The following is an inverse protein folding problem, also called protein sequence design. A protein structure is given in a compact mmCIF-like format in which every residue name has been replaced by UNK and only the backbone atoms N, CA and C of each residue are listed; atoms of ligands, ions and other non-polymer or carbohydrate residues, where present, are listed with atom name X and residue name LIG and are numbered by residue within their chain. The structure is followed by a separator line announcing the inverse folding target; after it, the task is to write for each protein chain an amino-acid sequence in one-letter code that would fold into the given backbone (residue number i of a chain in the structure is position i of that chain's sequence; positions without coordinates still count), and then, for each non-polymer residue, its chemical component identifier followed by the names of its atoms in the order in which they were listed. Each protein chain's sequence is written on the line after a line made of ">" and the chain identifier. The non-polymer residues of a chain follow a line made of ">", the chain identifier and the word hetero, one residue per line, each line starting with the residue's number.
data_IF_315645790225
#
_entry.id   IF_315645790225
#
_cell.length_a   1.000
_cell.length_b   1.000
_cell.length_c   1.000
_cell.angle_alpha   90.00
_cell.angle_beta   90.00
_cell.angle_gamma   90.00
#
_symmetry.space_group_name_H-M   'P 1'
#
loop_
_entity.id
_entity.type
_entity.pdbx_description
1 polymer ?
#
# COMPACT_ATOMS: atom_id res chain seq x y z
N UNK A 1 18.94 -4.96 -27.50
CA UNK A 1 19.57 -4.33 -26.18
C UNK A 1 18.46 -3.30 -26.15
N UNK A 2 17.97 -3.74 -24.30
CA UNK A 2 16.63 -3.11 -24.20
C UNK A 2 17.03 -2.09 -23.18
N UNK A 3 16.72 -0.75 -23.40
CA UNK A 3 17.63 0.36 -22.06
C UNK A 3 16.26 -0.26 -21.40
N UNK A 4 16.78 -0.63 -19.71
CA UNK A 4 16.08 -0.97 -18.56
C UNK A 4 15.49 0.65 -18.16
N UNK A 5 14.35 0.90 -18.49
CA UNK A 5 13.36 2.13 -18.11
C UNK A 5 13.82 1.75 -16.41
N UNK A 6 14.62 2.68 -15.82
CA UNK A 6 14.76 3.28 -14.58
C UNK A 6 13.82 4.00 -14.20
N UNK A 7 12.30 3.55 -13.92
CA UNK A 7 11.21 3.93 -13.12
C UNK A 7 11.51 4.96 -12.06
N UNK A 8 11.72 6.17 -11.86
CA UNK A 8 12.35 6.98 -11.14
C UNK A 8 11.09 7.32 -10.49
N UNK A 9 10.99 6.22 -9.08
CA UNK A 9 9.79 6.62 -8.08
C UNK A 9 9.67 8.18 -7.58
N UNK A 10 8.62 8.67 -7.58
CA UNK A 10 8.41 9.84 -7.72
C UNK A 10 8.41 10.18 -5.88
N UNK A 11 8.69 11.48 -5.78
CA UNK A 11 8.34 11.59 -3.92
C UNK A 11 7.78 11.74 -3.71
N UNK A 12 6.76 12.10 -2.91
CA UNK A 12 5.42 12.45 -2.28
C UNK A 12 5.23 13.81 -2.69
N UNK A 13 6.34 14.66 -2.71
CA UNK A 13 6.10 16.53 -3.03
C UNK A 13 5.78 16.57 -4.64
N UNK A 14 6.24 15.05 -5.34
CA UNK A 14 6.13 14.79 -7.06
C UNK A 14 4.85 14.56 -6.95
N UNK A 15 4.01 13.97 -6.45
CA UNK A 15 2.69 13.22 -6.65
C UNK A 15 1.41 14.42 -7.54
N UNK A 16 0.72 14.26 -8.99
CA UNK A 16 -0.07 14.95 -9.01
C UNK A 16 -1.62 14.71 -7.77
N UNK A 17 -2.21 15.57 -8.75
CA UNK A 17 -3.66 15.33 -7.64
C UNK A 17 -4.52 14.32 -7.81
N UNK A 18 -4.31 13.88 -9.44
CA UNK A 18 -4.72 12.57 -9.22
C UNK A 18 -3.89 11.29 -8.96
N UNK A 19 -2.52 11.21 -8.63
CA UNK A 19 -2.47 10.37 -7.60
C UNK A 19 -2.18 10.45 -6.09
N UNK A 20 -2.78 11.35 -5.63
CA UNK A 20 -3.02 11.44 -4.22
C UNK A 20 -4.40 11.02 -3.93
N UNK A 21 -5.32 11.28 -5.37
CA UNK A 21 -6.59 10.85 -5.55
C UNK A 21 -6.38 9.01 -5.13
N UNK A 22 -5.58 8.72 -5.94
CA UNK A 22 -5.56 7.26 -6.24
C UNK A 22 -4.85 6.98 -4.58
N UNK A 23 -4.41 6.96 -4.20
CA UNK A 23 -3.78 6.10 -2.77
C UNK A 23 -4.52 6.79 -2.05
N UNK A 24 -5.35 7.88 -1.70
CA UNK A 24 -6.67 8.05 -1.09
C UNK A 24 -7.81 7.15 -0.99
N UNK A 25 -8.17 7.41 -2.14
CA UNK A 25 -8.96 6.39 -2.19
C UNK A 25 -8.70 4.79 -2.32
N UNK A 26 -8.06 4.15 -2.71
CA UNK A 26 -7.21 2.62 -1.91
C UNK A 26 -7.37 2.58 -0.60
N UNK A 27 -6.81 3.22 0.39
CA UNK A 27 -6.87 3.20 1.75
C UNK A 27 -7.90 3.48 2.02
N UNK A 28 -9.10 3.77 1.60
CA UNK A 28 -10.12 4.72 2.17
C UNK A 28 -11.19 3.10 1.81
N UNK A 29 -10.74 2.73 0.00
CA UNK A 29 -11.29 1.44 -0.18
C UNK A 29 -11.54 0.53 1.08
N UNK A 30 -10.09 0.08 1.74
CA UNK A 30 -10.07 -0.74 2.51
C UNK A 30 -10.02 -0.14 4.11
N UNK A 31 -10.22 1.12 4.31
CA UNK A 31 -10.89 1.17 5.90
C UNK A 31 -12.23 0.57 5.50
N UNK A 32 -13.05 0.88 4.45
CA UNK A 32 -14.37 0.86 4.40
C UNK A 32 -15.50 -0.46 3.95
N UNK A 33 -13.67 -0.98 3.35
CA UNK A 33 -13.88 -2.95 3.28
C UNK A 33 -14.49 -3.57 4.73
N UNK A 34 -15.49 -3.86 5.35
CA UNK A 34 -16.18 -4.36 5.96
C UNK A 34 -16.02 -6.19 5.71
N UNK A 35 -14.44 -6.50 6.33
CA UNK A 35 -14.60 -7.81 5.92
C UNK A 35 -15.67 -8.64 7.12
N UNK A 36 -15.63 -9.67 6.02
CA UNK A 36 -17.05 -10.62 6.79
C UNK A 36 -16.26 -11.19 8.10
N UNK A 37 -15.06 -11.30 8.56
CA UNK A 37 -14.68 -11.70 10.26
C UNK A 37 -14.93 -10.95 10.72
N UNK A 38 -15.87 -11.02 11.58
CA UNK A 38 -16.00 -10.31 13.02
C UNK A 38 -15.19 -8.84 13.25
N UNK A 39 -15.87 -7.81 12.58
CA UNK A 39 -16.10 -6.39 12.97
C UNK A 39 -14.81 -5.62 12.47
N UNK A 40 -13.56 -6.60 11.95
CA UNK A 40 -12.32 -5.98 11.59
C UNK A 40 -12.22 -5.40 10.14
N UNK A 41 -12.14 -4.47 10.11
CA UNK A 41 -11.78 -3.61 8.17
C UNK A 41 -10.32 -4.25 7.39
N UNK A 42 -10.71 -4.12 6.28
CA UNK A 42 -9.49 -4.69 5.56
C UNK A 42 -7.99 -3.97 5.45
N UNK A 43 -8.28 -2.82 6.15
CA UNK A 43 -7.18 -1.90 6.58
C UNK A 43 -6.18 -2.96 7.55
N UNK A 44 -6.76 -3.64 8.49
CA UNK A 44 -5.85 -4.30 9.97
C UNK A 44 -5.65 -5.35 9.47
N UNK A 45 -6.13 -6.17 8.12
CA UNK A 45 -5.61 -7.25 7.36
C UNK A 45 -4.36 -6.81 6.73
N UNK A 46 -4.83 -5.56 5.74
CA UNK A 46 -3.66 -5.29 5.28
C UNK A 46 -2.23 -4.54 5.63
N UNK A 47 -2.35 -4.14 6.78
CA UNK A 47 -1.25 -3.84 7.76
C UNK A 47 -0.64 -5.21 8.23
N UNK A 48 -0.84 -6.07 8.44
CA UNK A 48 -0.28 -7.30 8.94
C UNK A 48 0.23 -7.77 7.20
N UNK A 49 -0.51 -8.45 6.06
CA UNK A 49 -0.12 -8.39 5.70
C UNK A 49 1.48 -7.46 5.29
N UNK A 50 1.32 -6.43 5.10
CA UNK A 50 2.18 -6.02 4.63
C UNK A 50 3.57 -5.76 5.86
N UNK A 51 3.68 -6.61 6.71
CA UNK A 51 4.25 -7.08 8.07
C UNK A 51 5.31 -8.69 7.24
N UNK A 52 4.39 -8.94 6.76
CA UNK A 52 4.78 -10.37 5.82
C UNK A 52 4.40 -10.53 4.52
N UNK A 53 5.51 -10.25 3.86
CA UNK A 53 5.46 -10.18 2.40
C UNK A 53 4.65 -11.14 1.47
N UNK A 54 3.67 -10.31 1.26
CA UNK A 54 2.34 -11.12 0.34
C UNK A 54 1.67 -10.24 -0.20
N UNK A 55 0.92 -10.73 -1.83
CA UNK A 55 0.04 -9.56 -2.26
C UNK A 55 -1.76 -9.62 -1.38
N UNK A 56 -2.16 -8.14 -0.98
CA UNK A 56 -3.43 -8.86 -0.41
C UNK A 56 -4.16 -7.39 -1.41
N UNK A 57 -5.16 -7.89 -1.25
CA UNK A 57 -6.30 -6.68 -2.12
C UNK A 57 -7.83 -7.48 -2.04
N UNK A 58 -8.41 -6.18 -2.22
CA UNK A 58 -10.48 -6.41 -2.22
C UNK A 58 -10.07 -6.30 -3.91
N UNK A 59 -11.88 -5.90 -4.30
CA UNK A 59 -12.14 -6.00 -5.54
C UNK A 59 -11.64 -4.88 -6.20
N UNK A 60 -11.63 -3.68 -5.43
CA UNK A 60 -11.38 -2.59 -6.42
C UNK A 60 -9.93 -1.47 -6.00
N UNK A 61 -9.18 -2.16 -4.85
CA UNK A 61 -8.44 -1.92 -4.48
C UNK A 61 -7.15 -2.99 -4.18
N UNK A 62 -6.03 -2.82 -4.65
CA UNK A 62 -4.47 -3.53 -4.13
C UNK A 62 -3.05 -2.88 -3.47
N UNK A 63 -2.68 -3.76 -2.59
CA UNK A 63 -1.44 -3.23 -2.06
C UNK A 63 -0.43 -4.46 -2.83
N UNK A 64 0.56 -3.71 -3.72
CA UNK A 64 1.71 -4.77 -4.08
C UNK A 64 2.88 -4.54 -3.36
N UNK A 65 3.31 -5.33 -2.26
CA UNK A 65 4.62 -4.76 -1.98
C UNK A 65 6.32 -5.70 -2.73
N UNK A 66 7.06 -5.37 -3.08
CA UNK A 66 8.45 -5.31 -3.30
C UNK A 66 8.35 -7.11 -4.64
N UNK A 67 8.30 -6.96 -5.51
CA UNK A 67 7.73 -7.97 -6.60
C UNK A 67 8.20 -9.42 -6.72
N UNK A 68 9.09 -9.36 -5.54
CA UNK A 68 10.15 -11.00 -5.56
C UNK A 68 9.45 -12.14 -4.82
N UNK A 69 8.25 -12.05 -4.35
CA UNK A 69 7.51 -13.07 -3.04
C UNK A 69 6.70 -13.68 -3.76
N UNK A 70 5.97 -13.49 -5.03
CA UNK A 70 5.46 -14.34 -5.44
C UNK A 70 5.01 -13.62 -6.95
N UNK A 71 5.42 -13.84 -8.02
CA UNK A 71 5.67 -13.61 -9.28
C UNK A 71 4.73 -14.50 -9.69
N UNK A 72 3.84 -15.72 -9.79
CA UNK A 72 3.02 -16.26 -10.55
C UNK A 72 1.40 -15.26 -10.10
N UNK A 73 1.24 -14.39 -9.35
CA UNK A 73 0.16 -13.71 -8.79
C UNK A 73 0.27 -12.47 -8.93
N UNK A 74 1.33 -12.11 -9.68
CA UNK A 74 1.65 -10.39 -10.19
C UNK A 74 1.40 -10.08 -11.53
N UNK A 75 0.76 -8.92 -11.57
CA UNK A 75 0.70 -8.66 -12.86
C UNK A 75 2.06 -8.32 -13.54
N UNK A 76 2.04 -8.59 -15.35
CA UNK A 76 3.33 -8.32 -15.87
C UNK A 76 4.15 -7.32 -16.03
N UNK A 77 3.03 -6.31 -15.50
CA UNK A 77 3.89 -4.93 -15.92
C UNK A 77 4.41 -4.45 -14.09
N UNK A 78 3.84 -5.11 -12.99
CA UNK A 78 4.12 -4.70 -12.17
C UNK A 78 5.41 -5.63 -11.27
N UNK A 79 5.84 -6.40 -12.32
CA UNK A 79 7.16 -7.53 -11.94
C UNK A 79 8.80 -6.84 -12.22
N UNK A 80 9.26 -6.83 -11.44
CA UNK A 80 10.34 -5.83 -10.42
C UNK A 80 10.08 -4.47 -10.34
N UNK A 81 9.48 -3.85 -10.10
CA UNK A 81 9.11 -2.64 -10.00
C UNK A 81 9.41 -2.65 -8.52
N UNK A 82 10.37 -1.92 -7.96
CA UNK A 82 10.95 -1.80 -6.23
C UNK A 82 9.53 -0.68 -5.79
N UNK A 83 9.54 -1.16 -4.74
CA UNK A 83 8.39 -0.26 -3.33
C UNK A 83 7.65 -0.75 -3.26
N UNK A 84 6.02 -0.32 -3.02
CA UNK A 84 4.86 -0.66 -2.91
C UNK A 84 3.92 0.22 -3.88
N UNK A 85 2.96 -0.64 -4.90
CA UNK A 85 2.30 0.19 -5.55
C UNK A 85 0.74 -0.15 -4.79
N UNK A 86 0.15 1.37 -4.78
CA UNK A 86 -1.28 1.24 -4.18
C UNK A 86 -2.12 1.22 -6.04
N UNK A 87 -3.42 0.47 -5.71
CA UNK A 87 -4.08 0.66 -7.38
C UNK A 87 -5.19 1.03 -6.77
N UNK A 88 -6.14 1.72 -7.40
CA UNK A 88 -7.38 1.77 -7.22
C UNK A 88 -8.19 1.84 -8.51
N UNK A 89 -9.29 1.05 -8.81
CA UNK A 89 -10.21 1.13 -10.32
C UNK A 89 -9.17 1.06 -11.48
N UNK A 90 -8.25 0.54 -11.45
CA UNK A 90 -7.54 0.13 -12.76
C UNK A 90 -6.19 1.60 -13.01
N UNK A 91 -6.28 2.63 -11.77
CA UNK A 91 -5.23 3.74 -11.48
C UNK A 91 -4.12 3.16 -10.50
N UNK A 92 -2.48 3.19 -11.29
CA UNK A 92 -1.72 2.68 -9.59
C UNK A 92 -0.72 3.95 -10.29
N UNK A 93 0.01 3.95 -8.55
CA UNK A 93 0.73 4.81 -8.21
C UNK A 93 1.90 3.84 -7.41
N UNK A 94 3.28 3.66 -7.68
CA UNK A 94 4.14 3.09 -6.54
C UNK A 94 4.88 4.07 -6.08
N UNK A 95 5.00 3.81 -4.30
CA UNK A 95 5.92 4.76 -4.14
C UNK A 95 7.11 4.00 -3.33
N UNK A 96 8.34 4.32 -3.16
CA UNK A 96 9.39 3.45 -2.63
C UNK A 96 9.17 2.87 -1.41
N UNK A 97 9.47 2.28 -1.13
CA UNK A 97 8.55 1.30 0.13
C UNK A 97 9.01 1.87 1.84
N UNK A 98 9.70 2.67 1.95
CA UNK A 98 10.18 3.78 2.81
C UNK A 98 9.08 5.03 2.68
N UNK A 99 8.62 5.33 1.44
CA UNK A 99 8.28 6.62 1.64
C UNK A 99 6.49 5.81 1.57
N UNK A 100 6.17 4.67 1.17
CA UNK A 100 4.84 4.12 0.98
C UNK A 100 4.30 3.98 2.30
N UNK A 101 5.41 3.36 3.44
CA UNK A 101 4.81 3.09 4.59
C UNK A 101 4.96 4.69 5.56
N UNK A 102 5.84 5.42 5.41
CA UNK A 102 5.21 6.77 5.55
C UNK A 102 4.15 7.11 5.31
N UNK A 103 3.63 6.98 4.02
CA UNK A 103 2.35 7.78 3.52
C UNK A 103 1.44 7.40 3.98
N UNK A 104 1.25 6.02 4.13
CA UNK A 104 0.23 5.00 4.95
C UNK A 104 0.13 5.05 6.69
N UNK A 105 1.28 5.47 7.26
CA UNK A 105 1.18 5.65 8.77
C UNK A 105 0.28 6.78 8.80
N UNK A 106 0.77 7.91 8.00
CA UNK A 106 0.46 8.99 8.49
C UNK A 106 -1.16 9.25 7.82
N UNK A 107 -1.38 8.47 6.91
CA UNK A 107 -2.83 9.05 6.31
C UNK A 107 -4.05 7.51 7.50
N UNK A 108 -2.99 7.00 8.09
CA UNK A 108 -4.04 6.31 9.52
C UNK A 108 -3.49 6.90 10.54
N UNK A 109 -2.75 7.98 11.21
CA UNK A 109 -2.34 8.60 11.87
C UNK A 109 -3.52 9.75 11.87
N UNK A 110 -4.45 10.35 10.77
CA UNK A 110 -5.05 11.52 10.36
C UNK A 110 -6.39 11.22 10.09
N UNK A 111 -6.79 10.14 9.76
CA UNK A 111 -8.15 9.57 9.13
C UNK A 111 -8.64 8.67 9.96
N UNK A 112 -8.04 7.65 10.36
CA UNK A 112 -8.47 6.43 11.64
C UNK A 112 -9.11 6.87 12.62
N UNK A 113 -10.32 6.88 13.09
CA UNK A 113 -10.46 6.68 14.15
C UNK A 113 -11.51 5.63 15.11
N UNK A 114 -11.70 4.48 14.57
CA UNK A 114 -12.29 3.21 15.14
C UNK A 114 -10.85 2.64 15.25
N UNK A 115 -10.30 1.87 15.98
CA UNK A 115 -9.68 0.61 16.53
C UNK A 115 -8.30 1.31 16.58
N UNK A 116 -7.98 2.98 16.83
CA UNK A 116 -6.65 3.72 16.31
C UNK A 116 -5.79 3.24 16.59
N UNK A 117 -5.82 2.68 18.29
CA UNK A 117 -4.43 2.36 18.95
C UNK A 117 -4.29 1.15 18.47
N UNK A 118 -4.80 0.31 18.04
CA UNK A 118 -4.06 -1.42 17.07
C UNK A 118 -3.44 -0.75 15.54
N UNK A 119 -4.22 0.07 15.25
CA UNK A 119 -3.69 0.61 13.69
C UNK A 119 -2.62 1.02 13.93
N UNK A 120 -2.35 1.99 14.70
CA UNK A 120 -1.03 3.17 14.60
C UNK A 120 0.12 1.68 15.86
N UNK A 121 -0.14 1.04 16.01
CA UNK A 121 0.86 0.17 16.89
C UNK A 121 0.78 -0.95 15.31
N UNK A 122 0.47 -1.49 14.72
CA UNK A 122 0.71 -1.93 13.91
C UNK A 122 1.61 -1.00 12.95
N UNK A 123 0.81 0.39 12.36
CA UNK A 123 2.17 1.39 11.52
C UNK A 123 3.11 1.38 12.58
N UNK A 124 3.43 1.54 13.59
CA UNK A 124 4.51 1.57 14.15
C UNK A 124 5.56 0.48 14.14
N UNK A 125 4.97 -0.80 14.06
CA UNK A 125 5.88 -2.22 13.48
C UNK A 125 6.31 -2.37 12.22
N UNK A 126 5.37 -1.72 10.91
CA UNK A 126 6.27 -1.48 9.91
C UNK A 126 6.77 -0.66 9.88
N UNK A 127 6.78 0.53 10.24
CA UNK A 127 7.90 1.37 10.62
C UNK A 127 9.00 1.08 10.44
N UNK A 128 9.22 0.13 11.73
CA UNK A 128 10.29 -0.42 12.20
C UNK A 128 10.55 -1.41 11.35
N UNK A 129 9.80 -2.38 10.90
CA UNK A 129 10.48 -3.34 9.83
C UNK A 129 11.02 -2.70 8.67
N UNK A 130 10.30 -1.41 7.86
CA UNK A 130 11.15 -1.17 6.95
C UNK A 130 12.21 0.07 7.09
N UNK A 131 12.36 0.38 8.60
CA UNK A 131 13.17 1.62 8.53
C UNK A 131 12.53 2.91 8.13
N UNK A 132 11.59 2.95 8.25
CA UNK A 132 10.39 4.25 7.74
C UNK A 132 10.37 4.99 8.56
#
# INVERSE_FOLDING_TARGET
>A
MSAAHTQQVPSIDQLTQAQHSTLDNCLLDHLLCASRLEGATCLHLLLDDLLIPTSGGTEMSSLTIDCDVDPDNIAPHQLGVPGITFEFMDEQVTLPTVHAIRYLCHWCETQVEEDRQNILAKCQALKNHYQA
#
